data_IF_662709389986
#
_entry.id   IF_662709389986
#
_cell.length_a   1.000
_cell.length_b   1.000
_cell.length_c   1.000
_cell.angle_alpha   90.00
_cell.angle_beta   90.00
_cell.angle_gamma   90.00
#
_symmetry.space_group_name_H-M   'P 1'
#
loop_
_entity.id
_entity.type
_entity.pdbx_description
1 polymer ?
#
# COMPACT_ATOMS: atom_id res chain seq x y z
N UNK A 1 -15.45 -9.04 33.02
CA UNK A 1 -14.92 -7.59 32.52
C UNK A 1 -14.20 -7.75 31.62
N UNK A 2 -13.25 -8.98 31.99
CA UNK A 2 -11.50 -8.68 31.00
C UNK A 2 -11.90 -8.91 28.99
N UNK A 3 -12.93 -9.48 28.57
CA UNK A 3 -13.30 -9.68 27.32
C UNK A 3 -14.19 -8.49 26.52
N UNK A 4 -14.73 -7.33 27.34
CA UNK A 4 -15.12 -6.15 27.01
C UNK A 4 -13.75 -4.91 26.63
N UNK A 5 -12.93 -5.18 28.03
CA UNK A 5 -12.02 -4.17 27.85
C UNK A 5 -10.79 -5.04 26.16
N UNK A 6 -10.66 -5.98 26.29
CA UNK A 6 -9.68 -6.51 25.35
C UNK A 6 -10.73 -6.13 23.39
N UNK A 7 -11.73 -5.85 23.44
CA UNK A 7 -12.82 -5.79 22.38
C UNK A 7 -12.95 -4.29 22.22
N UNK A 8 -12.78 -3.38 23.53
CA UNK A 8 -12.78 -2.56 23.51
C UNK A 8 -11.24 -1.57 22.75
N UNK A 9 -9.93 -2.01 23.23
CA UNK A 9 -8.58 -1.69 22.82
C UNK A 9 -8.68 -2.45 21.48
N UNK A 10 -8.94 -3.35 21.08
CA UNK A 10 -9.12 -3.57 19.88
C UNK A 10 -10.11 -3.20 18.10
N UNK A 11 -11.39 -2.73 18.69
CA UNK A 11 -11.65 -1.61 18.64
C UNK A 11 -10.95 -0.39 18.36
N UNK A 12 -10.42 0.03 19.18
CA UNK A 12 -9.79 1.49 18.93
C UNK A 12 -8.58 1.97 18.18
N UNK A 13 -7.77 0.34 18.28
CA UNK A 13 -6.48 0.12 17.69
C UNK A 13 -7.46 0.33 15.78
N UNK A 14 -8.75 -0.68 15.61
CA UNK A 14 -8.84 -0.50 14.42
C UNK A 14 -9.30 0.53 13.57
N UNK A 15 -9.98 1.44 14.42
CA UNK A 15 -10.40 2.71 14.44
C UNK A 15 -9.42 3.32 14.00
N UNK A 16 -8.27 3.56 14.69
CA UNK A 16 -7.24 4.43 14.87
C UNK A 16 -6.53 4.36 13.38
N UNK A 17 -6.11 2.98 13.31
CA UNK A 17 -5.29 2.81 12.16
C UNK A 17 -6.30 2.76 11.12
N UNK A 18 -7.56 2.80 11.17
CA UNK A 18 -8.42 2.90 9.78
C UNK A 18 -8.44 4.71 9.31
N UNK A 19 -8.34 5.73 10.61
CA UNK A 19 -8.17 6.83 10.72
C UNK A 19 -7.08 7.54 9.85
N UNK A 20 -5.71 6.68 10.54
CA UNK A 20 -4.81 6.88 10.11
C UNK A 20 -4.84 6.58 8.78
N UNK A 21 -4.96 5.83 8.14
CA UNK A 21 -5.05 4.93 6.54
C UNK A 21 -5.88 6.32 5.74
N UNK A 22 -6.98 6.42 6.46
CA UNK A 22 -7.91 7.44 5.37
C UNK A 22 -7.83 9.05 4.96
N UNK A 23 -6.87 9.98 6.40
CA UNK A 23 -6.78 10.99 6.15
C UNK A 23 -5.35 11.46 5.19
N UNK A 24 -5.77 12.44 3.92
CA UNK A 24 -4.68 12.70 3.65
C UNK A 24 -3.94 12.02 2.43
N UNK A 25 -4.29 10.83 2.46
CA UNK A 25 -2.62 9.74 1.72
C UNK A 25 -3.07 10.22 0.16
N UNK A 26 -1.63 10.62 -0.26
CA UNK A 26 -1.89 10.51 -1.64
C UNK A 26 -1.44 9.11 -2.11
N UNK A 27 -2.01 8.09 -2.56
CA UNK A 27 -1.18 7.16 -3.83
C UNK A 27 -0.08 7.11 -4.72
N UNK A 28 0.67 7.01 -4.98
CA UNK A 28 1.82 6.83 -5.92
C UNK A 28 1.83 5.46 -6.35
N UNK A 29 0.95 5.18 -7.81
CA UNK A 29 1.56 3.56 -8.49
C UNK A 29 1.41 3.53 -9.53
N UNK A 30 1.69 2.78 -10.40
CA UNK A 30 1.80 2.77 -11.92
C UNK A 30 0.25 2.16 -12.49
N UNK A 31 -0.17 2.59 -13.43
CA UNK A 31 -1.26 2.58 -14.47
C UNK A 31 -0.95 0.95 -15.00
N UNK A 32 -0.89 0.12 -14.32
CA UNK A 32 -0.78 -0.90 -14.89
C UNK A 32 -2.21 -1.70 -14.65
N UNK A 33 -2.88 -2.34 -15.58
CA UNK A 33 -4.18 -3.50 -15.49
C UNK A 33 -4.85 -3.38 -14.23
N UNK A 34 -4.20 -4.34 -13.35
CA UNK A 34 -4.98 -4.35 -11.86
C UNK A 34 -4.95 -2.74 -11.05
N UNK A 35 -4.14 -2.36 -11.23
CA UNK A 35 -4.04 -1.04 -10.14
C UNK A 35 -5.42 -0.27 -10.95
N UNK A 36 -5.93 -0.19 -12.52
CA UNK A 36 -6.99 0.50 -12.98
C UNK A 36 -7.97 -0.44 -12.92
N UNK A 37 -8.16 -1.34 -12.41
CA UNK A 37 -9.64 -1.89 -12.00
C UNK A 37 -10.54 -1.25 -11.26
N UNK A 38 -11.92 -1.46 -11.73
CA UNK A 38 -12.98 -1.08 -11.04
C UNK A 38 -12.95 -1.04 -9.95
N UNK A 39 -12.30 -2.32 -8.78
CA UNK A 39 -12.64 -2.42 -7.44
C UNK A 39 -11.52 -1.73 -6.66
N UNK A 40 -10.56 -1.97 -7.53
CA UNK A 40 -9.31 -0.97 -7.12
C UNK A 40 -9.74 0.71 -6.93
N UNK A 41 -10.63 1.03 -7.75
CA UNK A 41 -10.71 2.51 -7.64
C UNK A 41 -11.77 2.47 -6.94
N UNK A 42 -12.87 1.51 -6.82
CA UNK A 42 -14.02 2.08 -5.78
C UNK A 42 -12.98 2.03 -4.43
N UNK A 43 -12.55 0.79 -4.01
CA UNK A 43 -11.60 1.03 -2.50
C UNK A 43 -10.93 1.98 -2.47
N UNK A 44 -10.17 2.62 -3.25
CA UNK A 44 -9.43 4.03 -3.65
C UNK A 44 -10.50 5.14 -2.71
N UNK A 45 -11.49 5.15 -3.67
CA UNK A 45 -12.65 6.22 -2.66
C UNK A 45 -13.39 6.00 -1.76
N UNK A 46 -13.31 4.86 -1.16
CA UNK A 46 -13.55 4.60 0.21
C UNK A 46 -12.99 4.78 1.26
N UNK A 47 -11.84 4.56 0.64
CA UNK A 47 -10.77 5.10 1.81
C UNK A 47 -9.92 6.80 1.58
N UNK A 48 -10.85 7.28 0.80
CA UNK A 48 -10.44 8.97 0.62
C UNK A 48 -9.13 9.39 0.07
N UNK A 49 -8.72 8.13 -1.24
CA UNK A 49 -6.97 8.50 -1.20
C UNK A 49 -7.07 8.86 -2.72
N UNK A 50 -6.21 10.39 -2.77
CA UNK A 50 -6.04 10.57 -3.67
C UNK A 50 -4.89 9.99 -4.57
N UNK A 51 -4.86 9.41 -6.05
CA UNK A 51 -4.08 8.93 -6.47
C UNK A 51 -3.46 10.16 -7.57
N UNK A 52 -2.35 9.94 -7.34
CA UNK A 52 -1.16 10.85 -8.30
C UNK A 52 -1.29 10.69 -9.70
N UNK A 53 -1.34 11.30 -10.62
CA UNK A 53 -1.64 11.39 -12.29
C UNK A 53 -0.27 10.63 -12.11
N UNK A 54 0.01 9.46 -12.73
CA UNK A 54 0.94 8.98 -13.49
C UNK A 54 1.00 8.38 -14.71
N UNK A 55 1.81 9.46 -15.77
CA UNK A 55 1.78 8.70 -17.24
C UNK A 55 1.99 7.45 -17.54
N UNK A 56 1.37 6.98 -18.60
CA UNK A 56 1.37 5.57 -18.91
C UNK A 56 2.65 4.91 -19.06
N UNK A 57 3.21 3.16 -18.36
CA UNK A 57 4.85 3.57 -18.68
C UNK A 57 5.76 3.87 -18.21
N UNK A 58 5.67 4.74 -17.06
CA UNK A 58 6.96 5.21 -16.80
C UNK A 58 7.48 5.13 -15.45
N UNK A 59 8.36 3.89 -15.69
CA UNK A 59 8.95 3.04 -14.30
C UNK A 59 9.63 3.93 -13.85
N UNK A 60 10.13 5.00 -14.26
CA UNK A 60 11.18 6.18 -13.96
C UNK A 60 10.45 6.66 -12.44
N UNK A 61 9.32 7.55 -13.18
CA UNK A 61 8.84 7.81 -12.03
C UNK A 61 7.96 7.44 -10.37
N UNK A 62 8.14 6.12 -10.48
CA UNK A 62 7.45 5.16 -9.63
C UNK A 62 9.18 4.87 -8.33
N UNK A 63 8.75 5.65 -7.63
CA UNK A 63 9.72 5.83 -6.70
C UNK A 63 10.02 4.38 -5.84
N UNK A 64 9.46 3.28 -5.84
CA UNK A 64 9.68 2.01 -5.87
C UNK A 64 10.78 1.34 -6.53
N UNK A 65 10.57 1.73 -8.06
CA UNK A 65 11.05 1.03 -8.73
C UNK A 65 12.96 1.65 -8.96
N UNK A 66 12.48 2.96 -9.27
CA UNK A 66 13.69 3.89 -9.15
C UNK A 66 14.86 3.79 -7.98
N UNK A 67 14.51 3.91 -6.65
CA UNK A 67 15.36 4.00 -5.45
C UNK A 67 15.03 2.51 -4.56
N UNK A 68 13.85 1.90 -4.28
CA UNK A 68 14.07 0.74 -3.29
C UNK A 68 14.29 -0.42 -4.13
N UNK A 69 13.80 -1.25 -5.40
CA UNK A 69 14.15 -2.55 -5.93
C UNK A 69 15.55 -2.60 -6.63
N UNK A 70 16.61 -1.63 -6.77
CA UNK A 70 17.82 -1.63 -6.71
C UNK A 70 18.90 -1.80 -5.17
N UNK A 71 18.53 -1.77 -4.52
CA UNK A 71 18.98 -1.36 -3.03
C UNK A 71 17.98 -2.64 -2.55
N UNK A 72 16.95 -3.52 -3.21
CA UNK A 72 16.40 -4.60 -2.68
C UNK A 72 17.11 -6.02 -3.25
N UNK A 73 17.48 -5.54 -4.84
CA UNK A 73 18.12 -6.26 -5.56
C UNK A 73 19.66 -7.00 -4.90
N UNK A 74 20.36 -5.49 -4.68
CA UNK A 74 21.55 -5.54 -4.05
C UNK A 74 21.99 -6.64 -2.54
N UNK A 75 20.32 -6.51 -1.83
CA UNK A 75 20.14 -7.37 -0.44
C UNK A 75 19.96 -8.80 -0.71
N UNK A 76 19.60 -9.32 -2.08
CA UNK A 76 19.33 -10.04 -2.35
C UNK A 76 19.98 -11.00 -3.19
N UNK A 77 21.23 -10.39 -3.66
CA UNK A 77 21.96 -10.48 -4.69
C UNK A 77 22.72 -11.60 -3.56
N UNK A 78 22.82 -12.77 -4.25
CA UNK A 78 23.46 -14.19 -4.09
C UNK A 78 22.89 -14.80 -3.06
N UNK A 79 22.08 -14.84 -2.79
CA UNK A 79 20.57 -15.48 -2.13
C UNK A 79 20.44 -16.57 -2.30
N UNK A 80 20.21 -17.65 -2.25
CA UNK A 80 19.83 -18.90 -2.37
C UNK A 80 18.47 -19.21 -1.84
N UNK A 81 17.19 -18.74 -2.39
CA UNK A 81 15.78 -19.36 -1.20
C UNK A 81 15.37 -21.12 -2.00
N UNK A 82 15.13 -21.42 -0.74
CA UNK A 82 14.55 -22.70 -1.18
C UNK A 82 13.23 -22.69 -1.15
N UNK A 83 12.43 -23.20 -2.26
CA UNK A 83 11.14 -22.76 -2.49
C UNK A 83 10.36 -23.79 -1.65
N UNK A 84 8.93 -23.30 -0.70
CA UNK A 84 8.51 -23.87 0.06
C UNK A 84 7.15 -24.93 -1.06
#
# INVERSE_FOLDING_TARGET
>A
MENYQYSYFLSDLTTTVKSILTSGVVLLHDNIRPHSAVVTQQLLKQFKWDVSDHPAYSPDLAASDFHRFPELKNCLGGQNFQKI
#
